data_IF_946036194869
#
_entry.id   IF_946036194869
#
_cell.length_a   1.000
_cell.length_b   1.000
_cell.length_c   1.000
_cell.angle_alpha   90.00
_cell.angle_beta   90.00
_cell.angle_gamma   90.00
#
_symmetry.space_group_name_H-M   'P 1'
#
loop_
_entity.id
_entity.type
_entity.pdbx_description
1 polymer ?
#
# COMPACT_ATOMS: atom_id res chain seq x y z
N UNK A 1 -13.59 9.36 22.20
CA UNK A 1 -12.37 8.18 21.06
C UNK A 1 -13.62 8.19 19.91
N UNK A 2 -12.90 8.62 18.73
CA UNK A 2 -13.64 8.79 17.00
C UNK A 2 -13.59 7.22 16.67
N UNK A 3 -14.27 6.75 16.25
CA UNK A 3 -14.27 5.06 15.63
C UNK A 3 -14.30 5.59 13.87
N UNK A 4 -13.65 5.44 13.14
CA UNK A 4 -13.72 5.54 11.81
C UNK A 4 -13.83 3.95 10.87
N UNK A 5 -15.03 3.88 10.41
CA UNK A 5 -15.54 1.89 9.68
C UNK A 5 -15.17 2.77 8.21
N UNK A 6 -13.90 1.86 7.90
CA UNK A 6 -13.39 1.94 6.32
C UNK A 6 -14.02 0.74 5.52
N UNK A 7 -14.47 0.93 4.52
CA UNK A 7 -14.61 -0.13 3.37
C UNK A 7 -13.56 0.38 2.20
N UNK A 8 -12.27 -1.05 2.51
CA UNK A 8 -11.55 -1.01 1.63
C UNK A 8 -11.73 -1.47 -0.14
N UNK A 9 -12.14 -1.81 -1.00
CA UNK A 9 -12.70 -2.32 -1.87
C UNK A 9 -11.09 -3.19 -2.47
N UNK A 10 -10.40 -2.24 -2.38
CA UNK A 10 -8.74 -2.75 -3.18
C UNK A 10 -8.47 -2.78 -1.99
N UNK A 11 -7.26 -3.54 -0.97
CA UNK A 11 -6.54 -3.25 -0.24
C UNK A 11 -4.92 -3.31 -1.14
N UNK A 12 -5.29 -3.68 -2.19
CA UNK A 12 -3.59 -4.50 -2.53
C UNK A 12 -3.76 -3.51 -4.18
N UNK A 13 -2.91 -2.59 -4.64
CA UNK A 13 -3.14 -2.03 -5.96
C UNK A 13 -2.10 -2.05 -6.20
N UNK A 14 -2.39 -1.96 -8.14
CA UNK A 14 -1.31 -2.25 -8.68
C UNK A 14 0.02 -0.70 -8.65
N UNK A 15 0.81 -0.41 -9.22
CA UNK A 15 1.90 0.94 -8.61
C UNK A 15 1.06 2.11 -9.60
N UNK A 16 -0.18 1.41 -11.08
CA UNK A 16 -0.21 2.14 -12.20
C UNK A 16 -2.13 2.35 -11.63
N UNK A 17 -2.68 1.39 -10.64
CA UNK A 17 -3.67 1.77 -9.97
C UNK A 17 -3.57 3.06 -9.30
N UNK A 18 -2.63 2.80 -8.24
CA UNK A 18 -1.85 3.57 -7.29
C UNK A 18 -2.12 4.88 -7.45
N UNK A 19 -1.19 4.83 -8.75
CA UNK A 19 -0.77 6.21 -9.17
C UNK A 19 -1.97 7.51 -10.10
N UNK A 20 -2.82 6.45 -10.90
CA UNK A 20 -4.49 6.93 -10.49
C UNK A 20 -5.00 7.74 -10.21
N UNK A 21 -5.35 6.83 -8.39
CA UNK A 21 -5.79 7.07 -7.39
C UNK A 21 -5.29 8.24 -6.92
N UNK A 22 -4.21 8.78 -7.24
CA UNK A 22 -3.33 10.07 -6.15
C UNK A 22 -3.18 10.72 -7.55
N UNK A 23 -3.23 10.78 -8.64
CA UNK A 23 -2.98 11.65 -9.88
C UNK A 23 -1.81 11.81 -9.98
N UNK A 24 -0.73 11.02 -9.49
CA UNK A 24 0.49 10.99 -9.41
C UNK A 24 1.09 10.16 -10.59
N UNK A 25 2.32 10.11 -11.62
CA UNK A 25 2.36 9.29 -11.83
C UNK A 25 3.47 8.25 -11.47
N UNK A 26 3.14 7.34 -12.42
CA UNK A 26 3.87 5.79 -11.89
C UNK A 26 4.72 5.66 -12.14
N UNK A 27 6.00 6.28 -12.26
CA UNK A 27 7.36 6.32 -12.41
C UNK A 27 7.63 6.90 -11.18
N UNK A 28 7.04 7.61 -10.25
CA UNK A 28 7.10 8.04 -9.28
C UNK A 28 7.17 7.86 -7.83
N UNK A 29 5.89 6.88 -8.44
CA UNK A 29 5.25 5.18 -7.22
C UNK A 29 6.22 4.54 -7.58
N UNK A 30 7.15 4.40 -8.40
CA UNK A 30 8.47 3.59 -8.44
C UNK A 30 9.08 4.03 -7.73
N UNK A 31 9.79 5.14 -8.09
CA UNK A 31 10.66 5.80 -7.36
C UNK A 31 10.88 5.78 -5.67
N UNK A 32 9.45 6.19 -5.10
CA UNK A 32 8.80 6.17 -3.75
C UNK A 32 9.12 5.00 -3.09
N UNK A 33 8.52 3.51 -3.68
CA UNK A 33 8.89 1.86 -3.67
C UNK A 33 10.47 1.94 -3.25
N UNK A 34 11.21 2.22 -4.75
CA UNK A 34 12.28 2.10 -4.02
C UNK A 34 13.29 3.12 -3.16
N UNK A 35 12.64 3.64 -2.87
CA UNK A 35 13.39 4.11 -1.75
C UNK A 35 12.49 4.31 -0.19
N UNK A 36 11.78 3.29 -0.11
CA UNK A 36 11.02 2.61 1.01
C UNK A 36 10.16 3.82 1.42
N UNK A 37 9.20 4.01 0.58
CA UNK A 37 8.49 5.21 1.35
C UNK A 37 6.92 4.90 1.30
N UNK A 38 7.04 3.67 0.64
CA UNK A 38 5.25 3.24 0.33
C UNK A 38 5.32 1.90 0.87
N UNK A 39 4.62 1.44 1.34
CA UNK A 39 4.71 0.27 1.82
C UNK A 39 4.16 -0.68 0.87
N UNK A 40 4.75 -2.10 0.70
CA UNK A 40 4.50 -3.08 -0.27
C UNK A 40 4.21 -3.81 0.25
N UNK A 41 3.20 -5.09 -0.93
CA UNK A 41 2.76 -5.94 -0.83
C UNK A 41 3.44 -7.11 -1.69
N UNK A 42 4.60 -8.11 -1.34
CA UNK A 42 4.59 -8.75 -2.42
C UNK A 42 4.11 -10.43 -2.30
N UNK A 43 3.37 -10.58 -3.03
CA UNK A 43 2.64 -12.14 -2.63
C UNK A 43 3.78 -13.30 -3.03
N UNK A 44 3.28 -14.42 -2.07
CA UNK A 44 4.20 -15.59 -1.71
C UNK A 44 4.96 -16.03 -3.14
N UNK A 45 5.52 -16.24 -2.85
CA UNK A 45 6.46 -16.78 -4.43
C UNK A 45 7.51 -18.15 -3.59
N UNK A 46 8.05 -19.35 -5.06
CA UNK A 46 9.10 -19.76 -5.07
C UNK A 46 10.56 -19.02 -3.89
N UNK A 47 11.43 -19.72 -2.81
CA UNK A 47 12.17 -19.41 -2.41
C UNK A 47 13.08 -19.72 -3.20
N UNK A 48 13.43 -19.80 -4.33
CA UNK A 48 14.35 -19.45 -5.35
C UNK A 48 14.35 -18.94 -6.39
N UNK A 49 13.63 -17.65 -6.29
CA UNK A 49 12.51 -16.47 -6.88
C UNK A 49 13.43 -15.52 -6.56
N UNK A 50 14.20 -14.88 -7.11
CA UNK A 50 14.90 -13.52 -6.86
C UNK A 50 13.52 -12.87 -6.25
N UNK A 51 13.37 -12.01 -4.97
CA UNK A 51 12.28 -11.22 -4.19
C UNK A 51 12.24 -9.75 -5.13
N UNK A 52 13.78 -9.36 -5.75
CA UNK A 52 13.89 -7.99 -6.18
C UNK A 52 12.88 -8.19 -7.74
N UNK A 53 12.53 -9.33 -8.65
CA UNK A 53 12.28 -9.48 -9.36
C UNK A 53 10.91 -10.29 -9.41
N UNK A 54 10.52 -10.28 -8.38
CA UNK A 54 8.78 -10.55 -8.13
C UNK A 54 8.04 -9.15 -7.91
N UNK A 55 7.03 -9.67 -8.52
CA UNK A 55 5.81 -7.99 -8.83
C UNK A 55 5.40 -7.63 -7.88
N UNK A 56 5.63 -6.56 -7.49
CA UNK A 56 5.11 -6.00 -6.55
C UNK A 56 3.87 -4.97 -6.49
N UNK A 57 3.10 -5.11 -5.20
CA UNK A 57 1.80 -4.14 -5.23
C UNK A 57 1.91 -3.46 -4.09
N UNK A 58 1.37 -2.04 -4.04
CA UNK A 58 0.87 -0.98 -2.52
C UNK A 58 0.17 -2.02 -1.90
N UNK A 59 0.52 -1.67 -0.78
CA UNK A 59 -0.80 -1.99 0.62
C UNK A 59 -0.99 -0.61 0.88
N UNK A 60 -2.12 -0.96 0.28
CA UNK A 60 -2.87 0.58 1.11
C UNK A 60 -3.26 0.63 2.45
N UNK A 61 -3.56 -0.96 2.99
CA UNK A 61 -4.07 -0.62 3.98
C UNK A 61 -3.30 -0.60 5.21
N UNK A 62 -1.98 -0.78 4.98
CA UNK A 62 -0.74 -0.19 5.97
C UNK A 62 -0.54 1.26 5.44
N UNK A 63 -0.96 1.73 4.44
CA UNK A 63 -1.20 3.73 4.78
C UNK A 63 -2.22 3.75 5.51
N UNK A 64 -3.31 3.77 5.25
CA UNK A 64 -4.58 3.67 6.15
C UNK A 64 -4.35 3.26 7.74
N UNK A 65 -3.77 2.69 8.11
CA UNK A 65 -3.59 1.90 9.47
C UNK A 65 -2.01 3.18 9.71
N UNK A 66 -1.64 3.17 9.38
CA UNK A 66 -0.16 4.56 9.58
C UNK A 66 -0.70 5.97 9.77
N UNK A 67 -1.87 6.17 8.92
CA UNK A 67 -2.40 7.68 8.93
C UNK A 67 -3.51 7.63 9.96
N UNK A 68 -4.24 6.66 10.66
CA UNK A 68 -4.78 6.32 11.66
C UNK A 68 -4.26 6.66 13.00
N UNK A 69 -3.19 6.03 12.70
CA UNK A 69 -2.03 5.45 14.06
C UNK A 69 -1.43 6.95 14.65
N UNK A 70 -1.02 7.70 13.12
CA UNK A 70 -0.73 9.55 13.41
C UNK A 70 -1.98 10.44 13.88
N UNK A 71 -3.05 9.88 13.63
CA UNK A 71 -4.01 10.68 14.03
C UNK A 71 -4.73 10.75 15.21
N UNK A 72 -4.53 9.12 16.33
CA UNK A 72 -4.71 8.59 17.20
C UNK A 72 -6.55 8.36 16.72
N UNK A 73 -6.55 7.75 15.52
CA UNK A 73 -8.28 7.20 15.78
C UNK A 73 -8.05 5.55 15.38
N UNK A 74 -9.12 5.34 16.45
CA UNK A 74 -8.97 3.82 16.30
C UNK A 74 -9.73 3.16 14.93
N UNK A 75 -9.13 2.61 14.29
CA UNK A 75 -9.21 1.85 12.91
C UNK A 75 -10.01 0.63 13.15
N UNK A 76 -11.47 0.69 12.83
CA UNK A 76 -11.87 -0.84 12.21
C UNK A 76 -11.70 -1.32 11.39
N UNK A 77 -11.33 -2.49 10.42
CA UNK A 77 -11.58 -3.08 9.29
C UNK A 77 -12.78 -3.84 9.48
N UNK A 78 -14.18 -3.41 8.45
CA UNK A 78 -15.09 -4.43 8.27
C UNK A 78 -14.90 -5.37 7.12
#
# INVERSE_FOLDING_TARGET
MTTLNLSIPAPILTFEAYAQLTGEKTRDIINAVAVGKLPVYIPPHPPTQNTARVKKYINVLAIYIAAAESANIELNIA
#
